data_IF_775640996082
#
_entry.id   IF_775640996082
#
_cell.length_a   1.000
_cell.length_b   1.000
_cell.length_c   1.000
_cell.angle_alpha   90.00
_cell.angle_beta   90.00
_cell.angle_gamma   90.00
#
_symmetry.space_group_name_H-M   'P 1'
#
loop_
_entity.id
_entity.type
_entity.pdbx_description
1 polymer ?
#
# COMPACT_ATOMS: atom_id res chain seq x y z
N UNK A 1 35.63 84.46 -10.12
CA UNK A 1 34.73 85.11 -10.92
C UNK A 1 33.56 83.88 -10.84
N UNK A 2 32.59 83.98 -9.85
CA UNK A 2 30.98 83.60 -10.06
C UNK A 2 31.05 82.11 -9.28
N UNK A 3 30.82 81.56 -8.11
CA UNK A 3 29.46 81.36 -7.79
C UNK A 3 28.94 79.61 -8.24
N UNK A 4 29.06 78.68 -7.87
CA UNK A 4 27.44 78.68 -6.85
C UNK A 4 27.86 77.47 -5.74
N UNK A 5 27.24 77.23 -5.10
CA UNK A 5 26.99 75.94 -3.78
C UNK A 5 25.53 75.56 -3.86
N UNK A 6 25.38 74.51 -3.58
CA UNK A 6 24.18 73.51 -3.29
C UNK A 6 24.48 71.86 -3.74
N UNK A 7 24.30 70.87 -2.99
CA UNK A 7 23.70 70.92 -1.83
C UNK A 7 23.32 69.34 -1.53
N UNK A 8 23.50 68.10 -0.93
CA UNK A 8 23.70 66.72 -0.21
C UNK A 8 22.14 66.71 -0.01
N UNK A 9 21.38 65.82 -1.04
CA UNK A 9 20.21 65.19 -0.45
C UNK A 9 20.32 64.10 -0.37
N UNK A 10 20.11 63.67 1.50
CA UNK A 10 19.74 61.88 1.34
C UNK A 10 18.88 61.48 1.03
N UNK A 11 18.28 60.64 -0.12
CA UNK A 11 17.20 60.01 0.08
C UNK A 11 16.95 58.71 0.67
N UNK A 12 16.50 59.10 1.90
CA UNK A 12 15.94 57.62 2.95
C UNK A 12 15.05 56.84 2.14
N UNK A 13 15.14 55.35 1.71
CA UNK A 13 14.26 54.78 0.89
C UNK A 13 14.21 53.59 1.71
N UNK A 14 12.96 53.95 2.19
CA UNK A 14 12.02 53.14 3.00
C UNK A 14 11.51 51.73 2.08
N UNK A 15 12.58 50.57 2.30
CA UNK A 15 11.46 49.23 1.93
C UNK A 15 10.84 48.62 2.44
N UNK A 16 9.93 48.83 2.44
CA UNK A 16 8.91 48.13 2.59
C UNK A 16 8.18 47.03 2.27
N UNK A 17 8.95 45.90 2.93
CA UNK A 17 9.00 44.46 2.07
C UNK A 17 7.60 43.97 2.38
N UNK A 18 7.07 44.00 1.29
CA UNK A 18 5.38 43.20 1.07
C UNK A 18 5.76 41.99 1.14
N UNK A 19 6.04 41.24 2.07
CA UNK A 19 5.70 39.63 2.30
C UNK A 19 4.55 39.17 1.82
N UNK A 20 4.54 38.53 1.08
CA UNK A 20 3.68 38.00 0.48
C UNK A 20 3.24 37.12 0.99
N UNK A 21 2.29 36.59 1.95
CA UNK A 21 2.18 35.16 2.33
C UNK A 21 1.33 34.22 1.30
N UNK A 22 1.79 33.93 0.30
CA UNK A 22 1.11 33.08 -0.01
C UNK A 22 1.16 31.82 0.89
N UNK A 23 -0.35 31.88 1.27
CA UNK A 23 -0.73 30.45 1.78
C UNK A 23 -0.63 29.15 0.74
N UNK A 24 0.34 28.69 1.64
CA UNK A 24 0.66 27.26 0.89
C UNK A 24 -0.98 26.31 1.27
N UNK A 25 -1.26 26.07 -0.11
CA UNK A 25 -2.63 25.36 0.24
C UNK A 25 -2.44 23.82 1.06
N UNK A 26 -2.52 23.52 1.99
CA UNK A 26 -2.35 22.13 2.74
C UNK A 26 -3.38 20.80 1.94
N UNK A 27 -2.72 20.28 1.02
CA UNK A 27 -3.82 18.80 0.64
C UNK A 27 -3.96 17.89 1.15
N UNK A 28 -4.97 17.34 1.47
CA UNK A 28 -5.91 16.51 2.49
C UNK A 28 -6.32 15.48 1.90
N UNK A 29 -6.24 14.42 2.39
CA UNK A 29 -6.86 13.19 1.79
C UNK A 29 -8.28 13.15 2.24
N UNK A 30 -9.16 12.90 1.17
CA UNK A 30 -10.41 12.07 1.50
C UNK A 30 -11.06 11.25 2.71
N UNK A 31 -11.70 11.26 2.87
CA UNK A 31 -12.63 9.87 3.65
C UNK A 31 -12.09 8.46 3.77
N UNK A 32 -11.77 8.57 2.67
CA UNK A 32 -11.48 6.95 1.92
C UNK A 32 -9.87 6.82 2.13
N UNK A 33 -9.12 7.64 1.70
CA UNK A 33 -7.84 7.59 1.78
C UNK A 33 -7.35 7.54 3.36
N UNK A 34 -8.19 8.72 4.25
CA UNK A 34 -7.74 8.24 5.57
C UNK A 34 -8.58 7.04 6.30
N UNK A 35 -9.01 6.36 5.60
CA UNK A 35 -9.50 4.76 6.50
C UNK A 35 -8.08 4.03 5.80
N UNK A 36 -8.18 4.39 4.72
CA UNK A 36 -6.66 3.56 4.08
C UNK A 36 -5.82 3.47 4.86
N UNK A 37 -5.30 4.85 4.96
CA UNK A 37 -4.25 5.14 5.79
C UNK A 37 -4.34 4.52 7.39
N UNK A 38 -5.28 4.73 7.90
CA UNK A 38 -5.65 3.80 8.98
C UNK A 38 -5.24 2.58 9.45
N UNK A 39 -5.99 1.68 8.34
CA UNK A 39 -5.46 0.84 8.17
C UNK A 39 -4.30 -0.31 8.41
N UNK A 40 -3.33 0.56 7.75
CA UNK A 40 -1.94 0.38 8.15
C UNK A 40 -1.35 -0.93 7.15
N UNK A 41 -1.64 -1.97 7.47
CA UNK A 41 -1.63 -3.97 7.37
C UNK A 41 -2.78 -3.94 6.65
N UNK A 42 -2.41 -4.90 5.32
CA UNK A 42 -3.15 -5.46 4.58
C UNK A 42 -2.77 -6.74 4.25
N UNK A 43 -3.08 -7.85 3.58
CA UNK A 43 -2.70 -8.97 2.74
C UNK A 43 -3.24 -8.73 1.30
N UNK A 44 -2.73 -9.63 0.46
CA UNK A 44 -2.59 -9.65 -0.72
C UNK A 44 -2.93 -11.58 -1.18
N UNK A 45 -3.71 -12.46 -1.45
CA UNK A 45 -4.05 -13.26 -1.37
C UNK A 45 -3.68 -13.89 -2.54
N UNK A 46 -2.54 -14.50 -3.17
CA UNK A 46 -2.19 -14.94 -4.49
C UNK A 46 -2.40 -16.22 -4.95
N UNK A 47 -3.46 -16.94 -5.56
CA UNK A 47 -3.92 -18.30 -5.86
C UNK A 47 -4.27 -18.29 -7.39
N UNK A 48 -3.36 -19.12 -8.21
CA UNK A 48 -4.02 -19.14 -9.70
C UNK A 48 -2.91 -20.97 -10.34
N UNK A 49 -3.34 -21.17 -11.63
CA UNK A 49 -2.88 -22.23 -12.35
C UNK A 49 -1.75 -22.72 -11.57
N UNK A 50 -0.42 -21.73 -11.92
CA UNK A 50 0.45 -21.71 -11.51
C UNK A 50 0.96 -22.51 -10.15
N UNK A 51 0.07 -22.69 -9.37
CA UNK A 51 0.00 -23.19 -8.05
C UNK A 51 -0.01 -24.88 -8.25
N UNK A 52 -0.87 -25.39 -9.43
CA UNK A 52 -1.03 -26.62 -9.55
C UNK A 52 0.01 -27.33 -10.91
N UNK A 53 -0.01 -26.27 -11.68
CA UNK A 53 1.17 -26.22 -13.05
C UNK A 53 2.67 -25.29 -12.97
N UNK A 54 3.15 -25.43 -12.22
CA UNK A 54 4.21 -24.29 -11.81
C UNK A 54 5.29 -24.58 -13.15
N UNK A 55 5.34 -24.90 -14.11
CA UNK A 55 6.19 -25.08 -15.68
C UNK A 55 5.73 -24.32 -16.59
N UNK A 56 3.87 -23.79 -16.25
CA UNK A 56 3.76 -23.10 -17.01
C UNK A 56 3.47 -21.92 -17.31
N UNK A 57 4.01 -21.63 -18.34
CA UNK A 57 4.21 -19.81 -18.81
C UNK A 57 3.16 -19.49 -19.51
N UNK A 58 2.40 -18.15 -19.13
CA UNK A 58 1.04 -17.68 -19.36
C UNK A 58 1.22 -17.10 -20.92
N UNK A 59 2.92 -16.58 -21.18
CA UNK A 59 3.05 -16.23 -22.62
C UNK A 59 3.22 -17.32 -23.63
N UNK A 60 3.50 -18.39 -22.88
CA UNK A 60 3.22 -19.38 -24.19
C UNK A 60 1.86 -20.08 -24.71
N UNK A 61 1.18 -19.03 -25.70
CA UNK A 61 0.22 -18.64 -25.79
C UNK A 61 -0.71 -20.55 -26.35
N UNK A 62 -1.73 -20.94 -26.17
CA UNK A 62 -2.15 -22.03 -26.57
C UNK A 62 -1.74 -23.53 -25.56
N UNK A 63 -1.27 -23.62 -24.53
CA UNK A 63 -0.71 -24.47 -23.31
C UNK A 63 -1.27 -23.77 -22.58
N UNK A 64 -1.90 -23.37 -21.97
CA UNK A 64 -3.07 -23.11 -20.82
C UNK A 64 -3.46 -24.56 -20.31
N UNK A 65 -3.11 -24.86 -18.91
CA UNK A 65 -3.63 -25.74 -18.57
C UNK A 65 -5.12 -26.08 -18.74
N UNK A 66 -5.55 -27.51 -18.23
CA UNK A 66 -6.96 -27.75 -18.37
C UNK A 66 -7.96 -27.92 -17.35
N UNK A 67 -8.77 -26.60 -17.14
CA UNK A 67 -9.80 -26.46 -15.62
C UNK A 67 -9.25 -27.03 -14.87
N UNK A 68 -9.87 -28.45 -14.86
CA UNK A 68 -10.09 -29.87 -14.46
C UNK A 68 -8.37 -29.95 -12.95
N UNK A 69 -7.39 -29.87 -13.60
CA UNK A 69 -5.95 -29.80 -12.34
C UNK A 69 -6.03 -28.97 -11.39
N UNK A 70 -6.97 -28.02 -11.75
CA UNK A 70 -7.41 -26.86 -10.54
C UNK A 70 -8.22 -27.58 -9.33
N UNK A 71 -8.20 -27.89 -8.76
CA UNK A 71 -8.93 -28.47 -7.04
C UNK A 71 -8.49 -28.88 -6.19
N UNK A 72 -8.60 -27.88 -5.50
CA UNK A 72 -8.08 -27.32 -3.97
C UNK A 72 -9.55 -27.86 -3.16
N UNK A 73 -9.26 -29.09 -2.87
CA UNK A 73 -9.91 -30.54 -1.82
C UNK A 73 -10.35 -29.99 -0.69
N UNK A 74 -9.12 -29.20 -0.16
CA UNK A 74 -9.26 -28.57 1.72
C UNK A 74 -9.19 -27.15 1.90
N UNK A 75 -9.94 -26.27 0.60
CA UNK A 75 -10.20 -24.77 0.48
C UNK A 75 -10.82 -24.66 1.97
N UNK A 76 -10.21 -23.55 2.42
CA UNK A 76 -10.67 -22.56 3.39
C UNK A 76 -10.11 -21.04 3.18
N UNK A 77 -11.03 -20.29 2.83
CA UNK A 77 -10.76 -19.20 3.15
C UNK A 77 -10.94 -18.56 4.76
N UNK A 78 -11.75 -18.91 5.54
CA UNK A 78 -11.48 -18.85 6.89
C UNK A 78 -10.55 -18.71 7.68
N UNK A 79 -9.21 -20.13 6.90
CA UNK A 79 -7.78 -19.94 7.40
C UNK A 79 -6.87 -18.89 6.84
N UNK A 80 -7.26 -18.20 5.85
CA UNK A 80 -6.77 -17.15 4.80
C UNK A 80 -7.02 -16.48 6.35
N UNK A 81 -8.21 -15.82 6.27
CA UNK A 81 -8.48 -14.92 6.83
C UNK A 81 -8.40 -14.43 8.25
N UNK A 82 -8.39 -16.01 9.05
CA UNK A 82 -7.75 -16.23 10.26
C UNK A 82 -6.14 -15.71 10.65
N UNK A 83 -5.27 -15.99 9.44
CA UNK A 83 -4.09 -15.88 9.22
C UNK A 83 -3.58 -14.39 8.63
N UNK A 84 -4.32 -13.60 8.39
CA UNK A 84 -4.24 -12.11 8.25
C UNK A 84 -4.81 -11.03 9.39
N UNK A 85 -5.95 -12.16 10.11
CA UNK A 85 -6.24 -11.77 11.54
C UNK A 85 -4.73 -11.20 12.44
N UNK A 86 -4.65 -12.58 12.77
CA UNK A 86 -2.89 -13.19 13.21
C UNK A 86 -2.07 -11.88 12.88
N UNK A 87 -1.62 -11.31 11.82
CA UNK A 87 -0.82 -10.37 11.86
C UNK A 87 -1.81 -9.25 12.30
N UNK A 88 -2.55 -9.01 12.45
CA UNK A 88 -2.87 -7.68 12.49
C UNK A 88 -3.65 -6.97 11.35
N UNK A 89 -3.52 -7.68 10.21
CA UNK A 89 -4.24 -6.62 8.94
C UNK A 89 -5.53 -6.29 9.26
N UNK A 90 -5.91 -5.19 8.51
CA UNK A 90 -7.21 -4.79 8.73
C UNK A 90 -7.83 -4.41 7.15
N UNK A 91 -7.30 -5.12 6.06
CA UNK A 91 -7.66 -5.57 5.06
C UNK A 91 -6.97 -6.47 4.28
N UNK A 92 -7.61 -6.86 3.55
CA UNK A 92 -7.50 -8.44 2.76
C UNK A 92 -7.73 -8.16 0.86
N UNK A 93 -6.85 -8.14 -0.11
CA UNK A 93 -6.84 -7.93 -1.42
C UNK A 93 -6.93 -9.72 -1.49
N UNK A 94 -8.11 -10.30 -2.39
CA UNK A 94 -7.94 -11.76 -3.30
C UNK A 94 -7.55 -11.21 -5.06
N UNK A 95 -6.56 -12.45 -5.07
CA UNK A 95 -6.09 -12.26 -6.69
C UNK A 95 -7.32 -13.03 -7.42
N UNK A 96 -8.26 -12.30 -7.61
CA UNK A 96 -9.84 -13.07 -8.47
C UNK A 96 -9.72 -13.72 -9.81
N UNK A 97 -8.39 -13.04 -10.57
CA UNK A 97 -7.77 -13.92 -11.79
C UNK A 97 -6.45 -12.66 -11.83
N UNK A 98 -5.62 -13.82 -11.80
CA UNK A 98 -3.87 -13.30 -12.62
C UNK A 98 -3.89 -13.45 -14.01
N UNK A 99 -2.37 -13.08 -14.30
CA UNK A 99 -2.15 -12.94 -15.79
C UNK A 99 -2.48 -14.71 -16.49
N UNK A 100 -2.59 -15.90 -15.69
CA UNK A 100 -3.20 -17.30 -16.61
C UNK A 100 -4.59 -17.03 -17.18
N UNK A 101 -5.44 -16.52 -16.73
CA UNK A 101 -6.61 -15.78 -17.06
C UNK A 101 -7.85 -16.87 -16.43
N UNK A 102 -6.99 -17.69 -15.48
CA UNK A 102 -8.28 -18.61 -15.27
C UNK A 102 -8.85 -17.32 -14.00
N UNK A 103 -10.10 -17.69 -14.04
CA UNK A 103 -11.14 -16.73 -13.01
C UNK A 103 -11.81 -17.94 -11.52
N UNK A 104 -11.26 -17.26 -10.71
CA UNK A 104 -11.46 -17.83 -9.14
C UNK A 104 -13.02 -17.98 -8.97
N UNK A 105 -14.22 -17.17 -9.79
CA UNK A 105 -15.57 -16.94 -9.57
C UNK A 105 -15.63 -17.66 -11.00
N UNK A 106 -17.71 -18.11 -10.87
CA UNK A 106 -18.22 -18.77 -11.94
C UNK A 106 -19.00 -17.45 -12.64
N UNK A 107 -17.49 -16.44 -13.13
CA UNK A 107 -18.19 -15.60 -14.40
C UNK A 107 -18.68 -16.25 -15.51
N UNK A 108 -19.99 -15.97 -15.93
CA UNK A 108 -20.71 -15.44 -17.48
C UNK A 108 -19.43 -14.91 -18.51
N UNK A 109 -18.39 -14.97 -18.78
CA UNK A 109 -17.50 -14.19 -19.89
C UNK A 109 -17.03 -15.00 -20.37
N UNK A 110 -16.42 -16.63 -19.53
CA UNK A 110 -16.23 -17.51 -20.76
C UNK A 110 -16.12 -18.43 -19.82
N UNK A 111 -15.40 -19.61 -20.61
CA UNK A 111 -15.41 -20.82 -19.53
C UNK A 111 -14.20 -20.94 -18.91
N UNK A 112 -13.34 -20.52 -19.27
CA UNK A 112 -11.97 -20.67 -18.44
C UNK A 112 -12.09 -19.90 -16.68
N UNK A 113 -12.42 -20.99 -15.84
CA UNK A 113 -13.21 -20.35 -15.09
C UNK A 113 -13.20 -22.05 -13.59
N UNK A 114 -13.23 -21.25 -12.80
CA UNK A 114 -14.17 -22.43 -11.41
C UNK A 114 -14.99 -22.86 -12.24
N UNK A 115 -15.90 -22.66 -12.98
CA UNK A 115 -17.22 -23.65 -13.32
C UNK A 115 -17.14 -24.87 -13.73
N UNK A 116 -15.58 -24.98 -14.57
CA UNK A 116 -14.78 -25.89 -15.35
C UNK A 116 -13.76 -27.04 -14.36
N UNK A 117 -13.81 -26.76 -13.41
CA UNK A 117 -13.20 -27.05 -11.92
C UNK A 117 -14.00 -27.89 -11.10
N UNK A 118 -13.09 -29.54 -11.18
CA UNK A 118 -13.63 -30.50 -10.65
C UNK A 118 -14.32 -30.21 -8.76
N UNK A 119 -13.42 -29.09 -8.61
CA UNK A 119 -13.88 -28.36 -7.14
C UNK A 119 -15.23 -27.59 -6.63
N UNK A 120 -16.14 -28.67 -5.43
CA UNK A 120 -17.25 -28.36 -6.17
C UNK A 120 -18.38 -28.45 -6.55
N UNK A 121 -18.12 -29.75 -7.81
CA UNK A 121 -18.55 -29.79 -8.74
C UNK A 121 -18.64 -28.79 -10.01
N UNK A 122 -18.23 -28.00 -9.65
CA UNK A 122 -18.02 -26.99 -11.02
C UNK A 122 -19.05 -25.76 -10.05
N UNK A 123 -19.64 -25.72 -8.97
CA UNK A 123 -20.68 -24.65 -7.97
C UNK A 123 -19.72 -23.83 -7.26
N UNK A 124 -18.84 -24.06 -6.89
CA UNK A 124 -18.22 -23.44 -6.35
C UNK A 124 -17.36 -21.77 -6.51
N UNK A 125 -17.21 -20.64 -5.77
CA UNK A 125 -17.11 -19.80 -5.88
C UNK A 125 -16.28 -18.91 -4.56
N UNK A 126 -15.20 -19.07 -5.02
CA UNK A 126 -13.70 -18.73 -4.27
C UNK A 126 -13.90 -17.22 -3.37
N UNK A 127 -14.19 -16.33 -4.13
CA UNK A 127 -14.33 -14.45 -4.72
C UNK A 127 -15.60 -14.49 -3.21
N UNK A 128 -16.85 -15.74 -2.95
CA UNK A 128 -18.18 -15.40 -2.08
C UNK A 128 -17.30 -15.73 -0.49
N UNK A 129 -16.92 -16.83 -0.85
CA UNK A 129 -16.32 -17.83 0.17
C UNK A 129 -15.31 -16.57 0.77
N UNK A 130 -14.59 -15.72 -0.10
CA UNK A 130 -13.51 -14.78 0.42
C UNK A 130 -14.03 -13.89 1.30
N UNK A 131 -14.78 -13.21 0.44
CA UNK A 131 -16.11 -12.10 1.29
C UNK A 131 -16.85 -12.22 2.29
N UNK A 132 -17.14 -13.55 2.48
CA UNK A 132 -17.99 -14.51 3.64
C UNK A 132 -16.46 -14.24 4.67
N UNK A 133 -15.91 -14.97 4.40
CA UNK A 133 -14.78 -14.68 5.68
C UNK A 133 -14.39 -13.45 5.92
N UNK A 134 -14.20 -12.45 4.86
CA UNK A 134 -13.88 -11.24 5.39
C UNK A 134 -14.41 -10.67 6.12
N UNK A 135 -15.80 -10.53 5.84
CA UNK A 135 -17.16 -10.05 7.06
C UNK A 135 -17.06 -11.24 8.75
N UNK A 136 -16.97 -12.51 8.33
CA UNK A 136 -16.58 -12.80 10.07
C UNK A 136 -15.56 -12.36 10.95
N UNK A 137 -14.15 -12.06 10.26
CA UNK A 137 -12.99 -11.79 10.66
C UNK A 137 -12.69 -10.14 10.61
N UNK A 138 -13.63 -9.58 10.13
CA UNK A 138 -14.12 -8.04 10.30
C UNK A 138 -12.89 -7.68 9.55
N UNK A 139 -11.82 -8.39 8.60
CA UNK A 139 -11.42 -7.53 7.71
C UNK A 139 -12.08 -7.17 6.37
N UNK A 140 -11.92 -5.88 5.91
CA UNK A 140 -12.10 -5.23 4.94
C UNK A 140 -11.81 -5.80 3.64
N UNK A 141 -12.82 -6.06 2.33
CA UNK A 141 -12.37 -6.84 1.61
C UNK A 141 -12.07 -6.05 0.23
N UNK A 142 -11.19 -6.57 -0.63
CA UNK A 142 -10.40 -6.10 -1.69
C UNK A 142 -10.15 -7.28 -2.53
N UNK A 143 -10.35 -6.45 -4.19
CA UNK A 143 -10.16 -7.52 -5.36
C UNK A 143 -8.87 -7.22 -6.21
N UNK A 144 -8.36 -8.00 -6.24
CA UNK A 144 -7.70 -7.72 -7.94
C UNK A 144 -8.35 -8.87 -8.86
N UNK A 145 -8.29 -8.21 -10.29
CA UNK A 145 -8.86 -9.29 -11.71
C UNK A 145 -8.00 -8.48 -12.80
N UNK A 146 -6.72 -9.16 -13.26
CA UNK A 146 -5.73 -8.65 -14.42
C UNK A 146 -6.57 -8.23 -15.57
N UNK A 147 -6.66 -7.25 -15.56
CA UNK A 147 -7.22 -6.57 -16.93
C UNK A 147 -5.85 -6.70 -18.43
N UNK A 148 -4.20 -6.51 -17.67
CA UNK A 148 -3.33 -6.19 -18.57
C UNK A 148 -2.74 -7.19 -18.79
N UNK A 149 -3.08 -8.62 -18.55
CA UNK A 149 -2.98 -9.81 -19.00
C UNK A 149 -3.52 -11.01 -19.16
N UNK A 150 -3.86 -12.10 -20.01
CA UNK A 150 -4.60 -13.29 -19.75
C UNK A 150 -4.10 -14.24 -20.95
N UNK A 151 -3.45 -15.14 -19.93
CA UNK A 151 -2.46 -16.67 -20.47
C UNK A 151 -3.77 -17.24 -21.76
N UNK A 152 -5.30 -17.16 -21.68
CA UNK A 152 -6.00 -18.14 -22.02
C UNK A 152 -6.62 -17.32 -23.11
N UNK A 153 -6.77 -16.02 -23.56
CA UNK A 153 -6.67 -15.31 -24.23
C UNK A 153 -5.88 -14.38 -25.35
N UNK A 154 -4.44 -14.73 -24.79
CA UNK A 154 -3.35 -14.13 -25.84
C UNK A 154 -3.30 -13.09 -25.35
N UNK A 155 -3.38 -12.02 -24.37
CA UNK A 155 -3.50 -10.88 -23.91
C UNK A 155 -2.31 -10.92 -23.07
N UNK A 156 -1.30 -9.58 -23.42
CA UNK A 156 -0.16 -9.50 -22.83
C UNK A 156 -0.02 -7.23 -22.45
N UNK A 157 0.37 -7.87 -21.85
CA UNK A 157 0.79 -5.62 -21.12
C UNK A 157 0.57 -4.54 -22.28
N UNK A 158 -0.04 -3.76 -22.17
CA UNK A 158 -0.98 -3.43 -21.11
C UNK A 158 -2.34 -3.81 -21.23
N UNK A 159 -2.92 -4.66 -21.63
CA UNK A 159 -3.97 -5.22 -22.04
C UNK A 159 -4.24 -5.71 -23.92
N UNK A 160 -3.31 -5.71 -24.11
CA UNK A 160 -3.60 -5.86 -25.87
C UNK A 160 -3.68 -7.58 -26.29
N UNK A 161 -4.74 -8.08 -27.45
CA UNK A 161 -4.83 -9.10 -27.58
C UNK A 161 -3.91 -9.28 -28.59
N UNK A 162 -2.67 -10.22 -28.20
CA UNK A 162 -1.60 -10.75 -29.39
C UNK A 162 -1.94 -11.15 -30.78
N UNK A 163 -1.44 -11.48 -31.34
CA UNK A 163 -1.89 -11.75 -33.05
C UNK A 163 -1.88 -13.43 -32.60
N UNK A 164 -2.90 -13.96 -33.29
CA UNK A 164 -3.07 -15.61 -33.37
C UNK A 164 -4.45 -15.57 -32.20
N UNK A 165 -4.65 -14.65 -31.40
CA UNK A 165 -5.46 -14.43 -30.19
C UNK A 165 -7.11 -15.15 -30.46
N UNK A 166 -7.59 -15.72 -29.88
CA UNK A 166 -8.82 -16.32 -29.91
C UNK A 166 -9.90 -15.50 -29.97
N UNK A 167 -9.78 -14.11 -29.72
CA UNK A 167 -10.70 -13.10 -29.61
C UNK A 167 -10.41 -11.84 -30.36
N UNK A 168 -10.82 -10.80 -30.93
CA UNK A 168 -10.48 -9.27 -31.06
C UNK A 168 -10.64 -8.86 -29.66
N UNK A 169 -9.50 -7.67 -29.82
CA UNK A 169 -9.73 -6.67 -29.25
C UNK A 169 -11.21 -6.30 -28.10
N UNK A 170 -11.85 -6.28 -29.14
CA UNK A 170 -13.23 -5.46 -28.67
C UNK A 170 -14.17 -6.65 -28.00
N UNK A 171 -13.85 -7.95 -28.54
CA UNK A 171 -14.29 -8.89 -27.02
C UNK A 171 -13.62 -8.99 -25.90
N UNK A 172 -12.23 -8.96 -26.03
CA UNK A 172 -11.65 -8.83 -24.85
C UNK A 172 -12.45 -7.66 -24.17
N UNK A 173 -12.44 -6.76 -24.59
CA UNK A 173 -13.16 -5.30 -23.82
C UNK A 173 -14.08 -6.18 -23.01
N UNK A 174 -15.22 -6.67 -23.68
CA UNK A 174 -16.73 -6.86 -23.29
C UNK A 174 -16.38 -7.74 -22.22
N UNK A 175 -15.44 -8.84 -22.48
CA UNK A 175 -14.63 -9.97 -21.56
C UNK A 175 -14.83 -8.71 -20.35
N UNK A 176 -14.13 -7.65 -20.46
CA UNK A 176 -12.86 -7.18 -19.10
C UNK A 176 -14.26 -6.46 -18.59
N UNK A 177 -14.95 -5.98 -19.34
CA UNK A 177 -16.19 -5.16 -19.00
C UNK A 177 -17.14 -5.89 -18.02
N UNK A 178 -17.91 -7.04 -18.58
CA UNK A 178 -18.38 -8.15 -18.13
C UNK A 178 -17.90 -8.88 -16.56
N UNK A 179 -16.65 -9.28 -16.93
CA UNK A 179 -15.93 -9.84 -15.39
C UNK A 179 -15.87 -8.89 -14.22
N UNK A 180 -15.47 -7.69 -14.34
CA UNK A 180 -15.42 -6.16 -13.86
C UNK A 180 -16.58 -6.24 -13.22
N UNK A 181 -17.76 -6.35 -13.54
CA UNK A 181 -18.97 -6.02 -13.41
C UNK A 181 -19.69 -6.86 -12.60
N UNK A 182 -19.61 -7.92 -12.91
CA UNK A 182 -19.55 -9.70 -11.82
C UNK A 182 -19.18 -8.81 -10.58
N UNK A 183 -17.92 -8.97 -10.12
CA UNK A 183 -16.85 -8.59 -9.10
C UNK A 183 -17.41 -7.30 -8.52
N UNK A 184 -17.61 -6.09 -9.24
CA UNK A 184 -17.86 -5.04 -8.78
C UNK A 184 -19.30 -5.36 -8.22
N UNK A 185 -20.72 -6.13 -8.55
CA UNK A 185 -21.69 -5.60 -8.28
C UNK A 185 -22.12 -6.92 -7.72
N UNK A 186 -21.58 -8.03 -7.40
CA UNK A 186 -21.91 -9.28 -6.84
C UNK A 186 -21.42 -8.99 -5.27
N UNK A 187 -20.42 -8.89 -5.19
CA UNK A 187 -19.62 -9.26 -4.14
C UNK A 187 -19.87 -8.30 -2.65
N UNK A 188 -20.72 -6.90 -2.93
CA UNK A 188 -20.97 -6.13 -1.68
C UNK A 188 -19.70 -4.89 -2.50
N UNK A 189 -19.46 -4.00 -1.14
CA UNK A 189 -18.89 -2.41 -1.32
C UNK A 189 -17.34 -3.21 -1.07
N UNK A 190 -16.39 -3.09 -1.96
CA UNK A 190 -15.02 -3.20 -1.77
C UNK A 190 -14.16 -1.66 -1.16
N UNK A 191 -13.23 -2.38 -0.07
CA UNK A 191 -12.36 -1.21 0.55
C UNK A 191 -11.40 -1.05 -0.80
N UNK A 192 -10.56 -1.93 -1.74
CA UNK A 192 -9.86 -1.64 -2.47
C UNK A 192 -9.83 -2.21 -3.95
N UNK A 193 -9.83 -1.61 -4.59
CA UNK A 193 -9.61 -2.70 -5.77
C UNK A 193 -8.08 -2.61 -6.50
N UNK A 194 -7.46 -3.55 -6.64
CA UNK A 194 -6.22 -3.72 -7.14
C UNK A 194 -5.44 -3.83 -8.95
N UNK A 195 -5.29 -2.59 -9.28
CA UNK A 195 -5.07 -2.74 -11.06
C UNK A 195 -3.09 -2.55 -10.83
N UNK A 196 -3.28 -4.16 -11.34
CA UNK A 196 -1.41 -4.56 -11.44
C UNK A 196 -1.43 -3.52 -12.71
N UNK A 197 -0.20 -3.10 -13.08
CA UNK A 197 0.96 -2.54 -13.64
C UNK A 197 -0.65 -1.54 -14.36
N UNK A 198 -1.89 -1.36 -13.82
CA UNK A 198 -3.10 -0.47 -14.52
C UNK A 198 -3.84 -0.84 -15.47
N UNK A 199 -4.54 -0.05 -16.49
CA UNK A 199 -5.40 -0.95 -17.11
C UNK A 199 -5.11 -0.31 -18.78
N UNK A 200 -5.35 -0.87 -19.80
CA UNK A 200 -5.42 0.14 -20.97
C UNK A 200 -6.62 1.11 -21.32
N UNK A 201 -5.94 2.14 -21.40
CA UNK A 201 -7.36 3.45 -21.42
C UNK A 201 -8.24 2.91 -22.55
N UNK A 202 -9.03 3.55 -22.50
CA UNK A 202 -10.53 3.64 -23.65
C UNK A 202 -9.86 4.53 -25.13
N UNK A 203 -8.96 5.84 -24.42
CA UNK A 203 -8.52 6.14 -25.98
C UNK A 203 -7.76 5.15 -26.86
N UNK A 204 -6.98 4.56 -25.87
CA UNK A 204 -6.16 3.45 -26.72
C UNK A 204 -6.57 2.05 -26.97
N UNK A 205 -7.76 2.29 -27.07
CA UNK A 205 -8.93 0.88 -27.78
C UNK A 205 -9.16 -0.43 -26.22
N UNK A 206 -8.75 0.44 -25.21
CA UNK A 206 -8.90 -0.60 -23.72
C UNK A 206 -11.12 -0.52 -23.53
N UNK A 207 -11.29 -1.18 -22.73
CA UNK A 207 -12.51 -1.26 -21.80
C UNK A 207 -12.83 0.69 -21.25
N UNK A 208 -13.87 0.91 -21.03
CA UNK A 208 -14.16 2.41 -19.98
C UNK A 208 -13.82 1.88 -18.87
N UNK A 209 -12.90 1.61 -17.69
CA UNK A 209 -12.70 1.12 -16.94
C UNK A 209 -13.12 1.87 -15.87
N UNK A 210 -12.53 3.49 -15.93
CA UNK A 210 -12.83 4.14 -15.06
C UNK A 210 -14.57 4.44 -15.03
N UNK A 211 -15.29 4.76 -15.99
CA UNK A 211 -16.85 4.97 -15.77
C UNK A 211 -17.26 3.88 -14.97
N UNK A 212 -16.84 2.95 -15.01
CA UNK A 212 -17.35 1.68 -14.54
C UNK A 212 -16.82 1.66 -13.05
N UNK A 213 -15.63 2.05 -12.66
CA UNK A 213 -15.36 1.75 -11.65
C UNK A 213 -16.46 2.76 -10.45
N UNK A 214 -16.00 3.96 -11.13
CA UNK A 214 -16.95 5.05 -10.40
C UNK A 214 -18.28 4.96 -10.51
N UNK A 215 -18.80 4.10 -11.10
CA UNK A 215 -20.72 3.69 -11.26
C UNK A 215 -20.63 2.52 -9.96
N UNK A 216 -20.06 1.74 -9.94
CA UNK A 216 -20.04 0.18 -9.33
C UNK A 216 -19.25 0.49 -7.99
N UNK A 217 -18.38 1.15 -7.75
CA UNK A 217 -17.42 1.24 -6.69
C UNK A 217 -16.92 2.55 -6.04
N UNK A 218 -17.81 3.27 -6.46
CA UNK A 218 -17.22 4.85 -5.90
C UNK A 218 -16.51 5.31 -4.83
N UNK A 219 -16.51 4.34 -3.75
CA UNK A 219 -15.88 4.06 -2.41
C UNK A 219 -14.49 3.60 -2.27
N UNK A 220 -13.90 2.26 -3.39
CA UNK A 220 -12.79 2.08 -3.38
C UNK A 220 -12.09 2.78 -3.57
N UNK A 221 -10.59 2.14 -2.52
CA UNK A 221 -9.52 2.39 -2.87
C UNK A 221 -9.10 1.89 -4.13
N UNK A 222 -8.34 2.63 -5.03
CA UNK A 222 -7.58 1.87 -6.43
C UNK A 222 -6.46 2.36 -6.40
N UNK A 223 -5.56 0.85 -6.01
CA UNK A 223 -4.18 1.04 -6.14
C UNK A 223 -3.67 1.01 -7.77
N UNK A 224 -3.00 1.96 -8.26
CA UNK A 224 -2.51 2.04 -9.80
C UNK A 224 -3.80 2.06 -10.84
N UNK A 225 -5.18 2.38 -9.77
CA UNK A 225 -6.35 2.71 -10.50
C UNK A 225 -6.20 3.60 -11.55
N UNK A 226 -7.44 3.78 -12.70
CA UNK A 226 -7.38 4.94 -13.86
C UNK A 226 -7.53 5.99 -13.35
N UNK A 227 -6.26 7.29 -14.04
CA UNK A 227 -6.71 8.36 -13.77
C UNK A 227 -8.22 8.81 -13.62
N UNK A 228 -8.63 9.57 -12.38
CA UNK A 228 -9.92 10.25 -12.69
C UNK A 228 -10.68 9.49 -11.64
N UNK A 229 -10.22 8.67 -11.03
CA UNK A 229 -10.64 8.04 -9.67
C UNK A 229 -10.48 8.70 -8.36
N UNK A 230 -11.64 9.25 -7.72
CA UNK A 230 -11.15 10.07 -6.39
C UNK A 230 -9.84 9.42 -5.01
N UNK A 231 -9.98 8.10 -5.23
CA UNK A 231 -9.33 7.40 -4.27
C UNK A 231 -8.27 6.47 -4.36
N UNK A 232 -7.01 7.36 -5.28
CA UNK A 232 -5.87 6.86 -6.10
C UNK A 232 -4.85 6.61 -4.87
N UNK A 233 -4.01 5.45 -5.18
CA UNK A 233 -3.07 5.46 -3.92
C UNK A 233 -2.43 4.66 -4.70
N UNK A 234 -0.80 5.16 -4.82
CA UNK A 234 0.69 4.54 -5.98
C UNK A 234 1.10 3.44 -4.77
N UNK A 235 1.68 2.24 -5.87
CA UNK A 235 3.19 1.60 -6.00
C UNK A 235 4.53 2.58 -5.44
N UNK A 236 5.23 1.79 -4.03
CA UNK A 236 5.89 2.51 -4.09
C UNK A 236 7.31 1.86 -4.83
N UNK A 237 7.11 2.01 -5.69
CA UNK A 237 8.29 0.99 -6.87
C UNK A 237 9.37 0.02 -6.53
N UNK A 238 8.72 -0.52 -5.93
CA UNK A 238 9.48 -1.84 -5.22
C UNK A 238 8.60 -2.90 -4.82
N UNK A 239 8.93 -4.48 -4.90
CA UNK A 239 8.44 -5.28 -4.32
C UNK A 239 9.13 -6.07 -2.46
N UNK A 240 10.05 -5.09 -2.40
CA UNK A 240 10.82 -5.08 -1.24
C UNK A 240 10.36 -5.25 -0.32
N UNK A 241 9.23 -3.88 0.12
CA UNK A 241 8.59 -3.34 1.15
C UNK A 241 8.97 -2.42 1.95
N UNK A 242 10.17 -2.09 0.95
CA UNK A 242 10.66 -0.48 1.02
C UNK A 242 10.35 0.82 0.22
N UNK A 243 9.49 1.27 1.13
CA UNK A 243 9.22 2.84 0.73
C UNK A 243 10.40 3.71 0.83
N UNK A 244 10.29 4.46 0.38
CA UNK A 244 11.86 5.75 -0.06
C UNK A 244 11.74 6.59 1.25
N UNK A 245 12.67 7.64 1.63
CA UNK A 245 12.58 7.85 3.21
C UNK A 245 13.27 9.89 2.47
N UNK A 246 12.18 10.55 2.37
CA UNK A 246 10.77 11.02 2.72
C UNK A 246 10.31 10.29 2.01
N UNK A 247 8.96 10.21 2.62
CA UNK A 247 7.75 9.10 1.43
C UNK A 247 6.49 10.33 1.93
N UNK A 248 6.15 11.84 1.02
CA UNK A 248 5.01 12.38 1.72
C UNK A 248 4.13 11.38 0.24
N UNK A 249 2.81 11.72 0.96
CA UNK A 249 1.19 11.40 0.46
C UNK A 249 1.01 12.33 -0.66
N UNK A 250 1.57 13.69 -0.62
CA UNK A 250 1.48 14.31 -1.95
C UNK A 250 1.87 13.72 -3.06
N UNK A 251 2.00 13.60 -4.33
CA UNK A 251 2.80 13.30 -5.66
C UNK A 251 1.75 14.49 -6.84
N UNK A 252 2.89 14.37 -7.79
CA UNK A 252 2.78 15.71 -8.98
C UNK A 252 2.10 14.84 -9.89
N UNK A 253 1.51 13.57 -9.77
CA UNK A 253 0.57 12.76 -10.55
C UNK A 253 0.25 11.95 -9.62
N UNK A 254 -1.17 11.26 -10.15
CA UNK A 254 -1.71 10.09 -9.24
C UNK A 254 -1.65 8.81 -9.55
N UNK A 255 -1.62 8.94 -11.30
CA UNK A 255 -2.01 7.82 -11.86
C UNK A 255 -1.90 8.04 -13.48
N UNK A 256 -1.52 7.32 -14.68
CA UNK A 256 -1.48 7.04 -15.94
C UNK A 256 -2.63 6.67 -16.01
N UNK A 257 -3.51 6.72 -17.15
CA UNK A 257 -4.27 5.75 -18.29
C UNK A 257 -3.69 4.44 -18.49
N UNK A 258 -2.03 4.35 -18.42
CA UNK A 258 -1.29 2.90 -18.34
C UNK A 258 -0.34 2.47 -17.31
N UNK A 259 -1.33 2.87 -16.33
CA UNK A 259 -0.61 2.68 -14.78
C UNK A 259 0.91 2.70 -14.64
N UNK A 260 1.48 3.58 -15.36
CA UNK A 260 3.13 3.44 -15.16
C UNK A 260 4.14 4.89 -15.77
N UNK A 261 3.36 5.71 -15.57
CA UNK A 261 4.17 6.90 -15.45
C UNK A 261 4.73 7.19 -14.25
N UNK A 262 6.40 6.73 -14.00
CA UNK A 262 7.20 7.89 -12.86
C UNK A 262 6.30 8.94 -12.71
N UNK A 263 6.50 8.88 -11.47
CA UNK A 263 6.19 9.98 -10.73
C UNK A 263 7.60 10.43 -10.33
N UNK A 264 7.39 11.51 -10.31
CA UNK A 264 9.12 12.14 -10.39
C UNK A 264 10.01 11.99 -8.85
N UNK A 265 10.18 10.81 -8.80
CA UNK A 265 10.60 10.41 -7.50
C UNK A 265 9.58 9.21 -6.96
N UNK A 266 10.06 8.57 -6.16
CA UNK A 266 9.01 7.23 -5.46
C UNK A 266 8.65 8.28 -4.57
N UNK A 267 8.99 8.97 -3.76
CA UNK A 267 9.70 9.79 -2.59
C UNK A 267 7.87 10.79 -2.38
N UNK A 268 7.27 11.36 -3.57
CA UNK A 268 5.96 12.28 -3.38
C UNK A 268 6.88 13.48 -3.74
N UNK A 269 5.83 14.26 -3.71
CA UNK A 269 6.53 15.89 -3.30
C UNK A 269 5.43 16.59 -2.05
N UNK A 270 5.77 17.15 -1.15
CA UNK A 270 5.52 17.92 -0.32
C UNK A 270 4.43 18.75 -0.76
N UNK A 271 4.64 19.26 -1.79
CA UNK A 271 3.88 20.82 -2.48
C UNK A 271 3.17 20.57 -3.86
N UNK A 272 2.89 19.29 -4.05
CA UNK A 272 2.25 18.76 -4.95
C UNK A 272 0.72 18.54 -4.82
N UNK A 273 -0.32 18.84 -5.73
CA UNK A 273 -1.31 19.46 -5.57
C UNK A 273 -2.49 17.69 -5.58
N UNK A 274 -2.09 16.58 -5.87
CA UNK A 274 -2.85 15.75 -5.19
C UNK A 274 -2.28 14.69 -4.57
N UNK A 275 -3.44 13.92 -3.38
CA UNK A 275 -3.22 13.21 -2.73
C UNK A 275 -3.47 11.91 -3.12
N UNK A 276 -1.93 11.01 -3.49
CA UNK A 276 -1.85 9.79 -3.29
C UNK A 276 -0.82 8.59 -3.03
N UNK A 277 -0.78 8.11 -1.59
CA UNK A 277 -0.40 7.68 -0.93
C UNK A 277 0.12 6.55 -1.23
N UNK A 278 1.88 6.41 -0.68
CA UNK A 278 2.53 5.09 -1.59
C UNK A 278 1.88 4.15 -0.86
N UNK A 279 1.62 2.86 -1.56
CA UNK A 279 1.96 1.10 -0.76
C UNK A 279 2.94 0.36 -0.95
N UNK A 280 2.81 -0.37 -0.21
CA UNK A 280 4.45 -0.74 -0.03
C UNK A 280 3.55 -2.37 0.14
N UNK A 281 3.72 -3.32 -1.05
CA UNK A 281 3.44 -4.37 -1.47
C UNK A 281 4.90 -5.61 -1.18
N UNK A 282 5.25 -6.74 -0.72
CA UNK A 282 6.31 -7.35 -0.60
C UNK A 282 5.71 -9.23 -0.50
N UNK A 283 6.69 -9.73 -0.47
CA UNK A 283 5.94 -11.51 -0.40
C UNK A 283 7.17 -11.99 0.94
N UNK A 284 6.08 -12.69 1.57
CA UNK A 284 6.80 -13.58 2.75
C UNK A 284 8.30 -14.48 2.57
N UNK A 285 8.69 -14.20 1.10
CA UNK A 285 9.75 -15.08 0.60
C UNK A 285 10.49 -14.28 -0.38
N UNK A 286 11.94 -14.69 0.01
CA UNK A 286 12.49 -13.92 -1.00
C UNK A 286 12.15 -13.97 -2.82
N UNK A 287 12.49 -13.10 -3.61
CA UNK A 287 12.10 -12.96 -4.74
C UNK A 287 12.81 -14.18 -6.02
N UNK A 288 13.54 -14.53 -5.28
CA UNK A 288 14.59 -15.81 -5.82
C UNK A 288 13.35 -16.96 -5.83
N UNK A 289 12.39 -16.81 -5.25
CA UNK A 289 11.33 -17.94 -4.81
C UNK A 289 10.52 -18.35 -6.26
N UNK A 290 9.42 -19.03 -6.03
CA UNK A 290 8.32 -19.69 -7.23
C UNK A 290 7.86 -18.18 -7.52
N UNK A 291 7.89 -17.83 -9.00
CA UNK A 291 7.29 -16.50 -9.59
C UNK A 291 7.05 -15.30 -8.15
N UNK A 292 8.46 -15.07 -8.07
CA UNK A 292 8.90 -13.89 -7.00
C UNK A 292 8.62 -14.24 -5.53
N UNK A 293 7.83 -15.49 -5.47
CA UNK A 293 7.44 -15.50 -3.86
C UNK A 293 5.82 -15.21 -3.93
N UNK A 294 5.13 -14.45 -4.65
CA UNK A 294 3.94 -14.45 -5.17
C UNK A 294 3.12 -16.00 -5.05
N UNK A 295 3.10 -16.59 -5.57
CA UNK A 295 2.91 -17.88 -5.25
C UNK A 295 3.62 -19.05 -4.84
N UNK A 296 2.38 -20.30 -4.44
CA UNK A 296 3.43 -20.87 -3.43
C UNK A 296 3.47 -22.66 -4.46
N UNK A 297 5.32 -23.08 -3.98
CA UNK A 297 5.74 -24.14 -4.65
C UNK A 297 6.54 -24.94 -3.33
N UNK A 298 5.52 -26.04 -2.95
CA UNK A 298 6.23 -27.22 -2.37
C UNK A 298 7.77 -27.15 -2.03
N UNK A 299 8.83 -27.49 -1.09
CA UNK A 299 9.60 -27.20 -0.69
C UNK A 299 10.62 -25.58 -0.71
N UNK A 300 9.70 -24.37 -0.79
CA UNK A 300 10.47 -23.63 -0.44
C UNK A 300 10.12 -23.24 0.90
N UNK A 301 9.70 -23.62 2.03
CA UNK A 301 9.93 -22.60 3.40
C UNK A 301 10.72 -21.87 3.75
N UNK A 302 12.14 -22.87 3.70
CA UNK A 302 13.37 -22.33 4.21
C UNK A 302 13.40 -21.04 3.74
N UNK A 303 12.59 -20.42 2.15
CA UNK A 303 13.08 -19.47 1.41
C UNK A 303 12.54 -17.97 1.75
N UNK A 304 11.64 -18.39 3.39
CA UNK A 304 10.64 -17.23 3.79
C UNK A 304 11.97 -16.37 4.55
N UNK A 305 11.48 -14.94 4.43
CA UNK A 305 12.33 -14.20 5.47
C UNK A 305 11.96 -14.35 6.95
N UNK A 306 12.90 -14.19 7.68
CA UNK A 306 13.06 -14.10 9.01
C UNK A 306 12.62 -13.16 9.75
N UNK A 307 12.26 -12.74 11.16
CA UNK A 307 11.30 -11.88 11.66
C UNK A 307 12.42 -10.77 11.72
N UNK A 308 13.51 -10.52 11.86
CA UNK A 308 14.07 -9.54 12.19
C UNK A 308 14.47 -8.37 10.56
N UNK A 309 13.98 -9.24 9.78
CA UNK A 309 14.06 -8.78 8.26
C UNK A 309 12.50 -8.59 7.69
N UNK A 310 11.29 -9.21 8.15
CA UNK A 310 10.02 -8.59 8.18
C UNK A 310 9.80 -7.71 8.77
N UNK A 311 10.39 -7.76 10.02
CA UNK A 311 10.11 -6.13 11.46
C UNK A 311 10.65 -5.16 9.71
N UNK A 312 11.99 -5.43 10.08
CA UNK A 312 12.75 -3.94 9.05
C UNK A 312 11.58 -3.78 7.51
N UNK A 313 10.92 -4.45 7.08
CA UNK A 313 9.98 -4.39 5.93
C UNK A 313 8.48 -3.34 6.78
N UNK A 314 8.37 -3.95 8.04
CA UNK A 314 7.01 -3.22 8.49
C UNK A 314 7.62 -1.72 9.05
N UNK A 315 8.71 -1.71 9.31
CA UNK A 315 9.07 0.08 9.41
C UNK A 315 9.56 0.84 8.26
N UNK A 316 9.78 0.13 7.05
CA UNK A 316 10.14 0.27 6.03
C UNK A 316 8.97 0.30 5.03
N UNK A 317 8.04 0.30 5.56
CA UNK A 317 6.57 0.49 5.20
C UNK A 317 5.61 1.49 6.03
N UNK A 318 5.01 0.95 6.75
CA UNK A 318 4.29 1.49 8.13
C UNK A 318 4.55 2.32 8.64
N UNK A 319 6.55 2.29 9.22
CA UNK A 319 7.19 3.31 9.40
C UNK A 319 7.54 4.19 8.45
N UNK A 320 7.13 4.33 7.14
CA UNK A 320 7.78 5.64 6.30
C UNK A 320 6.59 5.69 6.03
N UNK A 321 4.88 6.35 6.53
CA UNK A 321 3.82 6.82 5.47
C UNK A 321 3.63 5.98 4.42
N UNK A 322 3.43 4.67 4.76
CA UNK A 322 2.84 3.41 3.37
C UNK A 322 2.12 2.43 4.28
N UNK A 323 0.74 2.64 3.40
CA UNK A 323 0.43 0.98 4.05
C UNK A 323 1.81 -0.73 3.24
N UNK A 324 1.43 -1.40 4.59
CA UNK A 324 2.01 -2.24 4.26
C UNK A 324 1.28 -3.47 3.94
N UNK A 325 1.27 -3.95 2.29
CA UNK A 325 0.36 -5.26 1.89
C UNK A 325 0.98 -6.56 1.63
N UNK A 326 1.08 -7.32 2.93
CA UNK A 326 1.87 -8.83 2.52
C UNK A 326 1.27 -9.64 1.92
N UNK A 327 2.07 -10.74 0.84
CA UNK A 327 1.78 -11.19 0.17
C UNK A 327 1.70 -12.53 0.76
N UNK A 328 0.43 -13.75 0.56
CA UNK A 328 0.01 -15.08 1.19
C UNK A 328 -0.15 -15.63 0.05
N UNK A 329 0.48 -16.65 0.20
CA UNK A 329 0.35 -17.64 -0.77
C UNK A 329 -0.33 -18.73 -0.24
N UNK A 330 -1.16 -19.32 -1.27
CA UNK A 330 -2.06 -20.68 -1.18
C UNK A 330 -1.06 -21.83 -1.89
N UNK A 331 -1.80 -23.08 -0.96
CA UNK A 331 -0.71 -24.33 -1.65
C UNK A 331 -2.28 -25.24 -2.57
N UNK A 332 -1.99 -26.30 -2.93
CA UNK A 332 -2.43 -26.86 -3.81
C UNK A 332 -3.79 -27.70 -3.32
N UNK A 333 -4.03 -27.46 -1.74
CA UNK A 333 -4.85 -28.14 -1.02
C UNK A 333 -5.82 -27.24 -0.77
N UNK A 334 -5.57 -25.93 -1.15
CA UNK A 334 -6.33 -24.53 -0.75
C UNK A 334 -6.34 -23.57 0.34
N UNK A 335 -5.22 -23.89 0.93
CA UNK A 335 -5.06 -23.55 2.51
C UNK A 335 -3.60 -22.74 2.37
N UNK A 336 -3.47 -21.65 3.56
CA UNK A 336 -2.49 -21.41 3.52
C UNK A 336 -0.89 -22.10 4.67
N UNK A 337 -0.20 -22.31 3.58
CA UNK A 337 0.55 -23.43 4.81
C UNK A 337 1.20 -23.20 6.08
N UNK A 338 1.06 -24.00 6.38
CA UNK A 338 1.23 -24.11 8.15
C UNK A 338 2.48 -23.23 8.38
N UNK A 339 3.61 -23.72 8.02
CA UNK A 339 4.81 -22.61 8.49
C UNK A 339 4.44 -21.24 7.81
N UNK A 340 4.20 -20.62 6.98
CA UNK A 340 3.42 -19.49 6.57
C UNK A 340 2.98 -18.95 7.93
N UNK A 341 1.82 -19.28 8.09
CA UNK A 341 0.87 -19.21 9.28
C UNK A 341 1.45 -19.21 10.59
N UNK A 342 2.73 -19.57 11.04
CA UNK A 342 3.76 -19.42 12.10
C UNK A 342 4.37 -18.47 11.57
N UNK A 343 4.92 -17.88 10.67
CA UNK A 343 5.88 -16.83 10.66
C UNK A 343 4.67 -15.35 10.79
N UNK A 344 3.60 -15.83 10.22
CA UNK A 344 3.08 -14.17 9.86
C UNK A 344 2.54 -14.61 11.17
N UNK A 345 2.14 -14.93 12.36
CA UNK A 345 1.74 -15.05 13.28
C UNK A 345 2.87 -14.55 14.68
N UNK A 346 3.85 -15.03 13.94
CA UNK A 346 5.04 -14.63 15.16
C UNK A 346 5.71 -13.03 14.73
N UNK A 347 5.61 -12.68 13.28
CA UNK A 347 5.13 -11.12 13.35
C UNK A 347 4.65 -10.19 13.83
N UNK A 348 3.03 -11.09 13.79
CA UNK A 348 2.12 -10.31 13.87
C UNK A 348 2.37 -9.53 15.97
N UNK A 349 2.53 -10.81 15.95
CA UNK A 349 3.45 -10.74 17.97
C UNK A 349 4.39 -9.89 18.06
N UNK A 350 5.36 -9.80 17.45
CA UNK A 350 6.35 -8.66 17.59
C UNK A 350 6.03 -7.32 17.11
N UNK A 351 5.08 -7.26 16.07
CA UNK A 351 4.66 -5.75 15.90
C UNK A 351 3.94 -5.45 16.91
N UNK A 352 3.21 -5.90 17.40
CA UNK A 352 2.55 -5.39 19.06
C UNK A 352 3.29 -5.50 19.82
N UNK A 353 4.36 -6.59 20.32
CA UNK A 353 5.59 -6.80 21.30
C UNK A 353 6.06 -5.01 21.16
N UNK A 354 6.71 -4.67 19.90
CA UNK A 354 7.47 -3.58 19.81
C UNK A 354 7.02 -2.33 19.72
N UNK A 355 5.69 -2.18 19.93
CA UNK A 355 4.75 -1.12 19.16
C UNK A 355 3.55 -0.88 19.87
N UNK A 356 3.33 -2.11 20.44
CA UNK A 356 1.66 -1.92 20.78
C UNK A 356 1.22 -1.19 21.77
N UNK A 357 2.45 -0.67 22.85
CA UNK A 357 2.01 -0.64 24.44
C UNK A 357 3.11 0.37 24.25
N UNK A 358 3.30 2.12 24.54
CA UNK A 358 4.00 2.66 24.66
C UNK A 358 4.62 3.08 25.42
N UNK A 359 5.27 3.18 26.04
CA UNK A 359 6.81 3.73 27.48
C UNK A 359 5.68 5.40 27.96
N UNK A 360 5.76 6.08 27.28
CA UNK A 360 4.97 7.26 27.59
C UNK A 360 4.50 7.87 26.06
N UNK A 361 3.11 9.09 25.93
CA UNK A 361 3.11 9.36 24.85
C UNK A 361 2.30 10.39 25.11
N UNK A 362 2.58 11.46 24.18
CA UNK A 362 1.98 12.75 23.88
C UNK A 362 1.36 12.97 22.92
N UNK A 363 0.00 14.65 22.74
CA UNK A 363 0.06 14.92 21.23
C UNK A 363 -0.46 16.41 21.08
N UNK A 364 -0.46 16.99 20.07
CA UNK A 364 -0.71 18.31 20.65
C UNK A 364 -0.77 19.49 19.21
N UNK A 365 -0.51 20.50 19.10
CA UNK A 365 -0.33 21.48 18.23
C UNK A 365 1.16 22.37 18.55
N UNK A 366 2.15 22.82 17.56
CA UNK A 366 3.41 23.57 17.94
C UNK A 366 4.69 22.99 17.29
N UNK A 367 5.45 23.68 17.54
CA UNK A 367 7.00 23.54 16.96
C UNK A 367 7.53 22.37 18.04
N UNK A 368 7.32 22.05 19.38
CA UNK A 368 7.99 21.54 20.16
C UNK A 368 6.91 20.70 21.07
N UNK A 369 7.48 19.41 21.60
CA UNK A 369 6.64 18.36 22.19
C UNK A 369 8.00 18.04 23.54
N UNK A 370 7.33 17.84 24.61
CA UNK A 370 8.55 17.75 25.69
C UNK A 370 7.68 16.46 26.21
N UNK A 371 8.42 14.90 26.37
CA UNK A 371 7.81 14.24 27.24
C UNK A 371 8.69 13.88 28.52
N UNK A 372 8.81 14.12 29.32
CA UNK A 372 9.69 13.34 30.62
C UNK A 372 8.74 12.72 31.44
N UNK A 373 10.09 11.46 31.88
CA UNK A 373 10.03 10.30 32.72
C UNK A 373 10.16 10.35 33.61
N UNK A 374 9.06 9.88 34.80
CA UNK A 374 9.32 10.02 36.59
C UNK A 374 10.77 9.44 36.94
N UNK A 375 11.35 8.54 36.26
CA UNK A 375 12.66 8.64 36.43
C UNK A 375 13.79 8.29 35.02
N UNK A 376 14.62 8.07 35.36
CA UNK A 376 15.67 7.96 34.08
C UNK A 376 15.58 6.70 33.27
N UNK A 377 14.23 6.70 31.87
CA UNK A 377 13.99 5.52 31.53
C UNK A 377 14.98 5.03 29.83
N UNK A 378 15.19 3.68 29.63
CA UNK A 378 16.15 3.50 28.82
C UNK A 378 14.69 3.56 27.48
N UNK A 379 14.80 4.55 26.18
CA UNK A 379 14.27 4.04 24.81
C UNK A 379 15.05 4.30 23.73
N UNK A 380 14.60 3.14 22.57
CA UNK A 380 15.40 3.44 21.37
C UNK A 380 14.69 3.61 20.25
N UNK A 381 13.46 3.56 20.39
CA UNK A 381 12.12 3.87 19.33
C UNK A 381 11.54 4.63 19.41
N UNK A 382 10.79 5.72 18.28
CA UNK A 382 9.79 7.09 18.50
C UNK A 382 8.74 6.77 17.46
N UNK A 383 7.49 6.61 17.85
CA UNK A 383 6.07 6.68 16.82
C UNK A 383 6.08 7.99 16.76
N UNK A 384 5.72 8.31 15.41
CA UNK A 384 5.13 10.32 15.03
C UNK A 384 4.45 9.95 14.56
N UNK A 385 3.23 10.39 14.45
CA UNK A 385 1.99 10.82 13.59
C UNK A 385 1.19 11.81 13.48
N UNK A 386 1.16 12.53 12.57
CA UNK A 386 0.68 13.75 12.61
C UNK A 386 -1.05 13.28 11.82
N UNK A 387 -1.98 14.56 12.47
CA UNK A 387 -3.15 14.70 11.82
C UNK A 387 -3.69 14.68 10.53
N UNK A 388 -3.39 13.55 9.56
CA UNK A 388 -3.31 13.68 7.76
C UNK A 388 -4.61 14.46 7.64
N UNK A 389 -5.87 14.41 8.19
CA UNK A 389 -6.90 14.82 7.83
C UNK A 389 -6.69 15.95 7.73
N UNK A 390 -5.82 16.30 8.39
CA UNK A 390 -5.48 18.07 8.18
C UNK A 390 -4.27 18.45 7.28
N UNK A 391 -4.14 17.61 6.45
CA UNK A 391 -2.85 17.36 5.43
C UNK A 391 -1.55 16.86 6.50
N UNK A 392 -0.42 16.84 5.22
CA UNK A 392 1.13 16.34 5.86
C UNK A 392 1.73 17.86 6.10
N UNK A 393 2.10 18.15 7.15
CA UNK A 393 2.72 19.43 7.48
C UNK A 393 4.15 19.51 7.87
N UNK A 394 4.98 18.59 8.77
CA UNK A 394 6.26 18.50 9.18
C UNK A 394 7.02 18.49 7.69
N UNK A 395 8.03 19.30 7.57
CA UNK A 395 9.19 19.26 6.63
C UNK A 395 10.46 18.45 7.18
N UNK A 396 10.44 19.04 7.97
CA UNK A 396 11.95 18.52 8.67
C UNK A 396 11.44 18.61 10.72
N UNK A 397 11.97 17.26 11.21
CA UNK A 397 11.93 17.41 12.51
C UNK A 397 13.58 17.17 12.95
N UNK A 398 13.82 17.21 14.49
CA UNK A 398 14.80 16.79 15.15
C UNK A 398 14.58 16.19 16.57
N UNK A 399 14.87 14.75 16.69
CA UNK A 399 14.47 14.14 18.00
C UNK A 399 15.81 14.16 18.99
N UNK A 400 15.60 15.32 20.21
CA UNK A 400 16.35 15.27 21.31
C UNK A 400 16.03 14.90 22.54
N UNK A 401 17.20 13.47 23.48
CA UNK A 401 17.20 13.37 24.33
C UNK A 401 18.05 14.36 25.93
N UNK A 402 17.14 14.05 26.68
CA UNK A 402 17.95 14.97 28.26
C UNK A 402 18.52 13.95 28.76
N UNK A 403 19.70 14.18 28.67
CA UNK A 403 21.31 13.23 29.79
C UNK A 403 21.32 13.74 30.74
N UNK A 404 22.10 13.47 31.64
CA UNK A 404 22.62 14.41 32.58
C UNK A 404 22.41 16.06 32.55
N UNK A 405 20.93 16.68 32.38
CA UNK A 405 20.81 17.87 32.28
C UNK A 405 21.18 18.29 31.06
N UNK A 406 21.65 17.70 29.91
CA UNK A 406 22.27 18.18 28.56
C UNK A 406 21.19 17.66 27.99
N UNK A 407 20.63 18.17 26.74
CA UNK A 407 19.98 18.06 25.22
C UNK A 407 21.18 16.99 24.65
N UNK A 408 21.12 16.15 24.27
CA UNK A 408 21.78 15.17 22.95
C UNK A 408 20.92 15.35 21.72
N UNK A 409 21.28 15.15 20.51
CA UNK A 409 20.52 14.24 19.34
C UNK A 409 20.59 13.28 19.16
N UNK A 410 19.19 13.05 18.89
CA UNK A 410 18.89 11.59 19.38
C UNK A 410 18.40 10.45 17.41
N UNK A 411 18.25 11.45 16.86
CA UNK A 411 17.48 11.23 15.78
C UNK A 411 16.94 12.47 14.82
N UNK A 412 16.47 12.66 13.64
CA UNK A 412 16.35 13.71 12.61
C UNK A 412 15.76 13.29 11.47
N UNK A 413 14.54 13.94 10.85
CA UNK A 413 14.00 13.10 9.38
C UNK A 413 13.14 14.31 9.10
N UNK A 414 12.35 14.03 7.82
CA UNK A 414 11.36 14.90 7.11
C UNK A 414 10.50 14.50 6.72
N UNK A 415 9.45 14.08 6.07
CA UNK A 415 7.95 13.66 6.59
C UNK A 415 7.67 12.43 7.64
N UNK A 416 6.62 12.80 8.04
CA UNK A 416 6.00 12.18 9.57
C UNK A 416 4.75 11.84 8.77
N UNK A 417 3.97 12.26 7.98
CA UNK A 417 2.50 11.63 7.91
C UNK A 417 1.55 10.96 8.69
N UNK A 418 1.05 9.87 8.10
CA UNK A 418 0.18 8.86 9.20
C UNK A 418 1.05 8.29 10.04
N UNK A 419 2.19 7.63 9.80
CA UNK A 419 3.40 7.40 10.83
C UNK A 419 4.78 7.28 10.54
N UNK A 420 5.69 7.64 11.22
CA UNK A 420 6.94 7.62 11.06
C UNK A 420 7.40 7.14 12.33
N UNK A 421 8.34 5.58 12.09
CA UNK A 421 8.80 5.37 12.95
C UNK A 421 11.07 5.56 13.08
N UNK A 422 11.13 6.20 14.20
CA UNK A 422 12.80 6.32 14.06
C UNK A 422 12.76 5.33 15.05
N UNK A 423 14.56 4.44 14.79
CA UNK A 423 15.05 3.87 15.40
C UNK A 423 16.77 4.62 15.97
N UNK A 424 16.84 4.25 17.12
CA UNK A 424 18.25 4.59 17.27
C UNK A 424 18.99 3.60 18.55
N UNK A 425 20.24 3.62 18.56
CA UNK A 425 21.24 3.15 19.74
C UNK A 425 20.11 3.72 21.30
N UNK A 426 19.99 2.30 22.18
CA UNK A 426 19.14 2.70 23.37
C UNK A 426 20.06 3.64 24.06
N UNK A 427 19.23 4.50 24.88
CA UNK A 427 19.52 5.64 25.43
C UNK A 427 18.57 5.49 26.95
N UNK A 428 19.13 5.55 28.07
CA UNK A 428 18.58 6.06 29.05
C UNK A 428 18.66 8.09 29.36
N UNK A 429 17.29 8.08 29.52
CA UNK A 429 17.54 9.45 28.97
C UNK A 429 15.93 9.94 30.04
N UNK A 430 15.98 11.12 31.05
CA UNK A 430 15.15 12.01 31.70
C UNK A 430 13.76 12.28 30.95
N UNK A 431 14.03 12.75 29.73
CA UNK A 431 13.05 13.31 28.69
C UNK A 431 13.47 13.70 27.57
N UNK A 432 12.52 13.34 26.24
CA UNK A 432 12.67 13.43 24.90
C UNK A 432 12.30 14.56 24.26
N UNK A 433 12.83 15.06 23.69
CA UNK A 433 11.98 16.02 22.95
C UNK A 433 11.99 16.26 21.43
N UNK A 434 10.96 16.65 20.76
CA UNK A 434 10.84 16.38 18.93
C UNK A 434 10.74 17.89 19.12
N UNK A 435 11.43 18.78 17.91
CA UNK A 435 10.95 20.04 17.65
C UNK A 435 10.85 19.89 16.33
N UNK A 436 9.82 20.46 15.62
CA UNK A 436 9.73 20.72 14.05
C UNK A 436 10.43 21.81 13.68
N UNK A 437 11.42 21.42 12.62
CA UNK A 437 12.36 22.56 12.47
C UNK A 437 11.62 23.32 11.17
N UNK A 438 11.54 22.35 10.39
CA UNK A 438 10.77 23.14 9.09
C UNK A 438 8.92 22.45 8.90
N UNK A 439 8.25 23.53 8.50
CA UNK A 439 6.83 23.35 8.20
C UNK A 439 5.65 23.93 7.51
N UNK A 440 4.79 23.10 6.55
CA UNK A 440 4.36 23.98 5.27
C UNK A 440 2.93 25.06 6.66
N UNK A 441 2.53 24.68 7.42
CA UNK A 441 1.63 25.15 8.69
C UNK A 441 1.37 24.44 9.89
N UNK A 442 1.00 25.17 10.87
CA UNK A 442 0.76 24.65 12.40
C UNK A 442 1.22 23.56 12.53
N UNK A 443 2.35 22.52 12.84
CA UNK A 443 2.06 21.47 12.84
C UNK A 443 1.17 20.81 14.03
N UNK A 444 0.79 19.37 13.49
CA UNK A 444 -0.69 19.04 14.36
C UNK A 444 -0.35 17.63 14.56
N UNK A 445 0.41 16.95 15.46
CA UNK A 445 1.03 15.72 15.86
C UNK A 445 -0.32 15.09 16.86
N UNK A 446 -0.42 14.36 16.51
CA UNK A 446 -1.92 13.06 17.09
C UNK A 446 -0.93 11.82 17.76
N UNK A 447 0.18 11.42 17.51
CA UNK A 447 0.77 11.07 17.97
C UNK A 447 2.27 10.94 18.52
N UNK A 448 3.13 11.34 19.30
CA UNK A 448 4.39 11.20 19.99
C UNK A 448 4.60 10.53 20.92
N UNK A 449 4.90 9.05 20.37
CA UNK A 449 5.33 7.73 21.55
C UNK A 449 6.37 7.55 21.33
N UNK A 450 6.82 6.73 22.84
CA UNK A 450 7.98 6.02 22.51
C UNK A 450 8.47 4.82 23.44
N UNK A 451 9.41 4.06 22.81
CA UNK A 451 9.22 2.02 23.66
C UNK A 451 10.76 2.04 23.33
N UNK A 452 10.90 0.83 23.92
CA UNK A 452 11.92 0.32 24.41
C UNK A 452 11.43 -1.47 23.86
N UNK A 453 12.62 -1.50 23.58
CA UNK A 453 12.49 -3.31 22.93
C UNK A 453 13.68 -4.11 23.55
N UNK A 454 13.66 -4.99 24.43
CA UNK A 454 14.72 -5.69 25.08
C UNK A 454 14.44 -6.62 24.13
#
# INVERSE_FOLDING_TARGET
>A
MKKTFAGLLAALSVLISCSSNETTTVVTPNARQLAWADAEMGVLIHFDMPVYQPDYNFRNWGTHPDASVFNPTELNTDQWLETAHKLGAQYAVLVAKHCSGFSLWPTEAHDYSIKQSPWKNGEGDIVADFIASCKKYNIKPGIYASTTANGYLYVDNPGVVQEGGPVSQEEYNKIVTQQLTELWSNYGELFEIWFDGGVLSKEQGGADVLSLVQKLQPNAIAFQGPYGHPNLVRWVGNEEGVAPYPCWSTADSTTNADGTRVINGLNGDPFAPFWCPGESDFTLRWNRSFQGGWFWKAGQDSMMFNIPELLTKYETSVGRNTNMLLGLVVNDKGLIPDADVRQIETLGKEIVRQYGTPLQQTSGTGSEYILSFDKPTSINRVILQEDIAKGERVLKYSLKGKKNNEWIDLASGSCIGHKHIDRFEPQTLDAIKLVVDESKADPQIMNFSVFETI
#
